data_IF_236501632962
#
_entry.id   IF_236501632962
#
_cell.length_a   1.000
_cell.length_b   1.000
_cell.length_c   1.000
_cell.angle_alpha   90.00
_cell.angle_beta   90.00
_cell.angle_gamma   90.00
#
_symmetry.space_group_name_H-M   'P 1'
#
loop_
_entity.id
_entity.type
_entity.pdbx_description
1 polymer ?
#
# COMPACT_ATOMS: atom_id res chain seq x y z
N UNK A 1 -10.02 16.87 -13.81
CA UNK A 1 -9.05 15.61 -13.03
C UNK A 1 -8.38 16.33 -12.02
N UNK A 2 -8.64 16.69 -10.45
CA UNK A 2 -7.83 17.07 -10.16
C UNK A 2 -7.17 15.70 -8.79
N UNK A 3 -6.51 14.99 -8.94
CA UNK A 3 -5.24 14.07 -8.46
C UNK A 3 -4.73 14.81 -7.19
N UNK A 4 -4.55 15.72 -6.93
CA UNK A 4 -4.21 15.99 -5.85
C UNK A 4 -5.16 17.06 -5.42
N UNK A 5 -6.10 16.63 -4.99
CA UNK A 5 -6.82 17.35 -3.76
C UNK A 5 -6.48 17.53 -2.40
N UNK A 6 -6.84 18.94 -1.72
CA UNK A 6 -5.86 18.35 -0.45
C UNK A 6 -6.39 17.92 0.34
N UNK A 7 -5.67 16.70 1.04
CA UNK A 7 -5.97 15.84 2.19
C UNK A 7 -7.10 16.49 2.79
N UNK A 8 -8.07 15.61 3.55
CA UNK A 8 -9.02 16.13 4.21
C UNK A 8 -8.89 15.47 5.33
N UNK A 9 -7.85 16.16 6.13
CA UNK A 9 -8.18 15.16 7.71
C UNK A 9 -8.89 15.40 8.54
N UNK A 10 -9.74 15.60 8.86
CA UNK A 10 -10.99 16.26 9.64
C UNK A 10 -11.64 14.92 10.65
N UNK A 11 -10.99 13.73 10.68
CA UNK A 11 -12.04 12.67 10.89
C UNK A 11 -10.13 11.62 11.72
N UNK A 12 -11.20 10.90 12.46
CA UNK A 12 -10.13 9.66 13.30
C UNK A 12 -9.95 8.57 11.86
N UNK A 13 -8.94 8.13 11.66
CA UNK A 13 -9.01 7.08 10.52
C UNK A 13 -9.14 5.62 11.24
N UNK A 14 -9.77 4.49 11.42
CA UNK A 14 -9.35 3.18 11.68
C UNK A 14 -8.61 2.08 10.38
N UNK A 15 -7.34 2.06 10.50
CA UNK A 15 -6.30 1.54 9.20
C UNK A 15 -7.45 -0.01 8.75
N UNK A 16 -8.00 -0.89 9.97
CA UNK A 16 -8.46 -1.89 9.12
C UNK A 16 -9.72 -1.49 8.73
N UNK A 17 -10.39 -0.98 8.69
CA UNK A 17 -11.57 -0.27 8.02
C UNK A 17 -11.36 0.14 6.62
N UNK A 18 -9.98 0.82 6.44
CA UNK A 18 -9.19 1.01 5.16
C UNK A 18 -8.81 -0.16 4.64
N UNK A 19 -8.43 -1.34 5.00
CA UNK A 19 -7.73 -2.22 4.52
C UNK A 19 -9.04 -3.25 3.97
N UNK A 20 -10.06 -3.20 4.99
CA UNK A 20 -11.03 -3.91 4.89
C UNK A 20 -11.83 -3.79 3.74
N UNK A 21 -11.90 -2.48 3.61
CA UNK A 21 -12.67 -1.50 2.67
C UNK A 21 -12.31 -2.02 0.89
N UNK A 22 -10.52 -1.70 0.95
CA UNK A 22 -9.61 -2.32 -0.61
C UNK A 22 -10.26 -3.94 -0.27
N UNK A 23 -10.24 -4.73 0.92
CA UNK A 23 -9.98 -6.33 0.73
C UNK A 23 -11.33 -6.62 -0.34
N UNK A 24 -12.54 -5.70 0.28
CA UNK A 24 -13.40 -6.38 -0.35
C UNK A 24 -13.34 -6.10 -1.35
N UNK A 25 -13.27 -4.45 -2.77
CA UNK A 25 -13.21 -4.05 -3.35
C UNK A 25 -12.28 -5.07 -4.42
N UNK A 26 -11.07 -5.64 -3.92
CA UNK A 26 -10.36 -5.97 -4.81
C UNK A 26 -11.02 -7.67 -4.49
N UNK A 27 -11.56 -8.17 -3.71
CA UNK A 27 -11.84 -9.65 -3.87
C UNK A 27 -13.36 -9.39 -4.85
N UNK A 28 -13.90 -8.72 -4.57
CA UNK A 28 -15.05 -8.47 -5.86
C UNK A 28 -14.31 -8.43 -7.58
N UNK A 29 -13.79 -7.55 -7.54
CA UNK A 29 -12.66 -7.97 -9.34
C UNK A 29 -11.55 -8.69 -9.37
N UNK A 30 -11.40 -9.70 -8.23
CA UNK A 30 -10.61 -10.94 -8.78
C UNK A 30 -11.28 -11.82 -7.73
N UNK A 31 -12.40 -12.73 -8.27
CA UNK A 31 -13.30 -13.53 -7.14
C UNK A 31 -12.83 -15.14 -7.33
N UNK A 32 -11.71 -15.39 -8.11
CA UNK A 32 -11.03 -16.62 -8.05
C UNK A 32 -9.63 -15.89 -7.79
N UNK A 33 -9.04 -17.11 -7.35
CA UNK A 33 -7.35 -17.04 -7.65
C UNK A 33 -6.63 -16.20 -7.05
N UNK A 34 -7.04 -15.48 -6.51
CA UNK A 34 -6.69 -14.52 -5.55
C UNK A 34 -6.88 -14.45 -4.31
N UNK A 35 -6.13 -14.96 -3.27
CA UNK A 35 -6.23 -14.20 -1.35
C UNK A 35 -5.26 -13.08 -0.98
N UNK A 36 -6.83 -12.87 -0.02
CA UNK A 36 -6.06 -11.32 0.67
C UNK A 36 -5.96 -12.18 2.07
N UNK A 37 -5.05 -12.30 2.95
CA UNK A 37 -5.11 -12.57 4.16
C UNK A 37 -4.67 -11.10 4.59
N UNK A 38 -5.07 -11.23 5.82
CA UNK A 38 -5.36 -10.16 7.20
C UNK A 38 -4.16 -10.79 8.05
N UNK A 39 -3.27 -9.72 8.35
CA UNK A 39 -2.08 -10.14 9.57
C UNK A 39 -2.46 -8.84 10.15
N UNK A 40 -3.34 -8.66 11.38
CA UNK A 40 -3.38 -7.70 11.95
C UNK A 40 -3.73 -7.21 13.27
N UNK A 41 -2.76 -5.83 13.81
CA UNK A 41 -2.37 -5.96 15.35
C UNK A 41 -3.58 -4.82 15.65
N UNK A 42 -4.66 -5.58 16.22
CA UNK A 42 -5.79 -5.06 17.20
C UNK A 42 -5.39 -3.74 18.19
N UNK A 43 -4.30 -3.60 18.19
CA UNK A 43 -3.53 -2.58 19.27
C UNK A 43 -3.50 -1.10 18.43
N UNK A 44 -3.55 -1.19 17.01
CA UNK A 44 -3.52 0.14 16.61
C UNK A 44 -4.32 1.12 16.49
N UNK A 45 -4.37 2.53 17.41
CA UNK A 45 -5.39 3.61 17.58
C UNK A 45 -5.50 3.95 16.65
N UNK A 46 -6.50 4.81 16.08
CA UNK A 46 -7.07 5.52 15.30
C UNK A 46 -6.54 6.39 15.23
N UNK A 47 -6.31 7.42 14.04
CA UNK A 47 -5.42 8.27 13.96
C UNK A 47 -6.09 9.63 12.85
N UNK A 48 -5.47 10.56 12.81
CA UNK A 48 -6.00 11.75 12.15
C UNK A 48 -5.33 11.54 10.45
N UNK A 49 -6.48 11.60 9.91
CA UNK A 49 -6.58 11.36 8.51
C UNK A 49 -7.72 11.53 7.13
N UNK A 50 -7.20 11.32 5.97
CA UNK A 50 -8.19 11.54 5.02
C UNK A 50 -8.75 9.77 4.81
N UNK A 51 -9.63 9.00 5.14
CA UNK A 51 -9.47 7.82 4.98
C UNK A 51 -10.19 7.59 3.34
N UNK A 52 -10.37 8.62 2.75
CA UNK A 52 -10.66 8.27 1.21
C UNK A 52 -9.25 8.19 0.17
N UNK A 53 -8.32 9.05 0.89
CA UNK A 53 -6.79 9.26 0.21
C UNK A 53 -6.31 8.01 0.39
N UNK A 54 -6.59 7.28 1.86
CA UNK A 54 -5.90 6.42 2.40
C UNK A 54 -6.25 4.79 1.62
N UNK A 55 -7.50 4.56 1.36
CA UNK A 55 -8.56 3.58 0.73
C UNK A 55 -7.47 3.64 -0.89
N UNK A 56 -7.65 4.88 -1.27
CA UNK A 56 -7.03 4.83 -2.90
C UNK A 56 -5.61 4.65 -3.03
N UNK A 57 -4.59 4.83 -1.90
CA UNK A 57 -3.32 4.10 -1.98
C UNK A 57 -3.27 3.27 -1.91
N UNK A 58 -4.02 2.61 -0.83
CA UNK A 58 -3.85 0.91 -0.90
C UNK A 58 -4.58 -0.16 -1.91
N UNK A 59 -5.36 0.71 -2.31
CA UNK A 59 -6.20 0.30 -3.78
C UNK A 59 -5.48 0.10 -4.76
N UNK A 60 -4.46 1.33 -5.19
CA UNK A 60 -3.30 1.25 -5.93
C UNK A 60 -1.86 0.31 -6.02
N UNK A 61 -1.72 0.46 -4.81
CA UNK A 61 -0.75 -0.33 -4.24
C UNK A 61 -1.43 -2.00 -4.69
N UNK A 62 -2.35 -2.00 -3.99
CA UNK A 62 -3.08 -3.60 -4.27
C UNK A 62 -3.43 -4.10 -5.88
N UNK A 63 -3.90 -2.82 -6.79
CA UNK A 63 -3.85 -3.12 -7.91
C UNK A 63 -2.81 -3.53 -8.99
N UNK A 64 -1.86 -3.21 -8.42
CA UNK A 64 -0.49 -2.97 -9.08
C UNK A 64 0.29 -4.21 -8.25
N UNK A 65 -0.04 -4.83 -7.42
CA UNK A 65 0.36 -6.16 -6.99
C UNK A 65 -0.59 -7.16 -8.07
N UNK A 66 -1.75 -7.17 -7.82
CA UNK A 66 -2.55 -8.25 -8.41
C UNK A 66 -2.24 -8.01 -10.32
N UNK A 67 -1.71 -7.18 -10.89
CA UNK A 67 -1.56 -7.35 -12.05
C UNK A 67 0.06 -7.96 -12.23
N UNK A 68 0.51 -7.73 -11.28
CA UNK A 68 2.04 -8.56 -10.93
C UNK A 68 1.57 -9.82 -10.99
N UNK A 69 0.57 -10.15 -10.45
CA UNK A 69 0.03 -11.59 -10.12
C UNK A 69 -0.52 -12.46 -11.56
N UNK A 70 -0.69 -11.73 -12.12
CA UNK A 70 -1.66 -12.32 -13.06
C UNK A 70 -1.57 -13.80 -13.43
N UNK A 71 -0.01 -14.26 -13.09
CA UNK A 71 -0.01 -15.70 -13.61
C UNK A 71 -0.52 -16.42 -12.42
N UNK A 72 -0.29 -15.97 -11.46
CA UNK A 72 -0.22 -16.65 -10.18
C UNK A 72 -2.22 -16.79 -9.81
N UNK A 73 -2.59 -15.49 -10.25
CA UNK A 73 -4.66 -15.76 -9.93
C UNK A 73 -5.19 -16.56 -11.08
N UNK A 74 -4.43 -17.14 -12.47
CA UNK A 74 -4.74 -18.07 -13.30
C UNK A 74 -4.36 -18.96 -12.62
N UNK A 75 -3.12 -19.38 -12.23
CA UNK A 75 -2.75 -20.76 -11.06
C UNK A 75 -3.70 -20.57 -10.26
N UNK A 76 -4.56 -20.04 -9.86
CA UNK A 76 -5.30 -20.35 -8.34
C UNK A 76 -4.03 -19.74 -6.76
N UNK A 77 -3.20 -19.35 -7.16
CA UNK A 77 -2.42 -19.39 -6.06
C UNK A 77 -1.69 -18.40 -5.69
N UNK A 78 -2.43 -16.64 -6.56
CA UNK A 78 -1.66 -15.62 -6.10
C UNK A 78 -2.20 -15.59 -4.56
N UNK A 79 -1.46 -14.50 -3.57
CA UNK A 79 -1.73 -14.45 -2.63
C UNK A 79 -1.32 -12.69 -1.85
N UNK A 80 -2.00 -12.15 -1.97
CA UNK A 80 -1.27 -10.79 -0.78
C UNK A 80 -1.59 -10.72 0.45
N UNK A 81 -0.59 -10.36 1.17
CA UNK A 81 -1.29 -10.01 2.60
C UNK A 81 -1.09 -9.01 3.17
N UNK A 82 -1.92 -8.31 3.88
CA UNK A 82 -2.35 -7.26 4.34
C UNK A 82 -1.66 -7.08 6.09
N UNK A 83 -0.61 -7.07 6.68
CA UNK A 83 -0.08 -6.60 7.57
C UNK A 83 0.13 -5.25 8.11
N UNK A 84 -0.29 -5.79 9.70
CA UNK A 84 0.20 -4.09 10.31
C UNK A 84 0.78 -4.38 11.72
N UNK A 85 1.07 -3.50 12.17
CA UNK A 85 2.22 -3.69 13.33
C UNK A 85 2.49 -1.95 13.85
N UNK A 86 3.19 -1.66 15.08
CA UNK A 86 3.19 -0.82 15.61
C UNK A 86 4.11 -0.51 15.71
N UNK A 87 5.19 0.57 15.07
CA UNK A 87 6.77 0.45 15.09
C UNK A 87 7.03 1.95 16.05
N UNK A 88 8.17 1.84 17.20
CA UNK A 88 8.00 2.38 18.15
C UNK A 88 9.39 3.14 17.54
N UNK A 89 9.89 4.56 18.51
CA UNK A 89 10.87 5.55 17.81
C UNK A 89 11.45 5.62 16.78
N UNK A 90 10.48 5.90 15.59
CA UNK A 90 10.83 6.04 14.17
C UNK A 90 10.89 7.75 13.97
N UNK A 91 11.80 7.58 13.16
CA UNK A 91 11.89 8.70 12.14
C UNK A 91 11.72 8.79 11.20
N UNK A 92 10.67 9.92 10.74
CA UNK A 92 9.73 9.54 9.17
C UNK A 92 9.82 11.91 8.78
N UNK A 93 10.53 11.75 7.61
CA UNK A 93 11.30 13.01 6.75
C UNK A 93 11.96 13.94 7.47
N UNK A 94 12.61 13.15 8.41
CA UNK A 94 13.75 13.82 9.85
C UNK A 94 12.92 14.54 11.33
N UNK A 95 11.77 14.12 11.00
CA UNK A 95 10.66 14.30 12.06
C UNK A 95 10.82 12.69 13.43
N UNK A 96 11.13 13.24 14.64
CA UNK A 96 11.30 11.82 15.32
C UNK A 96 9.28 11.28 16.00
N UNK A 97 8.86 10.44 16.06
CA UNK A 97 7.82 10.15 16.19
C UNK A 97 7.91 8.68 17.33
N UNK A 98 6.77 8.99 18.57
CA UNK A 98 6.78 7.84 19.57
C UNK A 98 6.08 6.72 18.74
N UNK A 99 5.37 6.49 18.11
CA UNK A 99 4.85 5.51 17.79
C UNK A 99 4.77 5.55 16.15
N UNK A 100 4.56 4.80 15.46
CA UNK A 100 3.89 4.75 14.04
C UNK A 100 2.93 3.77 13.64
N UNK A 101 2.59 3.66 12.39
CA UNK A 101 1.65 2.66 12.40
C UNK A 101 2.88 2.21 11.28
N UNK A 102 2.94 0.64 10.97
CA UNK A 102 3.91 -0.13 10.42
C UNK A 102 3.14 -1.06 9.51
N UNK A 103 2.80 -0.35 8.21
CA UNK A 103 1.36 -1.24 6.99
C UNK A 103 1.91 -1.51 6.21
N UNK A 104 2.16 -3.20 5.90
CA UNK A 104 2.86 -3.76 4.99
C UNK A 104 1.87 -4.26 3.99
N UNK A 105 2.07 -3.99 2.56
CA UNK A 105 1.54 -4.76 1.48
C UNK A 105 2.03 -5.60 0.96
N UNK A 106 1.96 -7.42 1.18
CA UNK A 106 2.98 -7.94 0.51
C UNK A 106 2.51 -9.36 -0.49
N UNK A 107 2.91 -9.10 -1.66
CA UNK A 107 2.61 -10.16 -2.64
C UNK A 107 3.40 -11.49 -2.77
N UNK A 108 3.11 -12.35 -3.77
CA UNK A 108 4.23 -13.76 -3.98
C UNK A 108 4.40 -13.45 -5.49
N UNK A 109 4.48 -12.33 -6.09
CA UNK A 109 4.27 -11.74 -7.42
C UNK A 109 5.82 -12.47 -7.99
N UNK A 110 6.24 -12.13 -9.10
CA UNK A 110 7.70 -12.24 -9.60
C UNK A 110 9.27 -11.31 -9.08
N UNK A 111 8.20 -10.20 -8.57
CA UNK A 111 9.10 -9.05 -8.15
C UNK A 111 9.35 -7.79 -8.84
N UNK A 112 10.12 -7.14 -8.69
CA UNK A 112 10.20 -6.19 -9.03
C UNK A 112 11.71 -6.09 -10.03
N UNK A 113 11.93 -5.79 -11.48
CA UNK A 113 13.88 -5.80 -11.75
C UNK A 113 14.27 -4.48 -11.37
N UNK A 114 15.41 -5.01 -10.79
CA UNK A 114 16.23 -3.77 -10.07
C UNK A 114 16.31 -2.51 -10.96
N UNK A 115 16.60 -2.97 -11.76
CA UNK A 115 16.52 -1.65 -12.78
C UNK A 115 15.59 -0.45 -12.55
N UNK A 116 14.56 -0.78 -12.43
CA UNK A 116 13.33 0.09 -12.25
C UNK A 116 12.83 0.51 -10.31
N UNK A 117 13.11 -0.85 -9.56
CA UNK A 117 13.04 -0.52 -8.29
C UNK A 117 13.01 0.91 -7.80
N UNK A 118 14.30 1.54 -8.11
CA UNK A 118 14.25 2.94 -7.14
C UNK A 118 13.65 3.87 -7.99
N UNK A 119 12.85 4.08 -9.08
CA UNK A 119 12.16 4.82 -9.81
C UNK A 119 11.03 4.50 -10.10
N UNK A 120 10.60 3.64 -9.34
CA UNK A 120 8.74 3.16 -9.36
C UNK A 120 7.55 3.86 -8.42
N UNK A 121 8.15 4.91 -8.10
CA UNK A 121 7.31 5.66 -7.36
C UNK A 121 7.28 7.00 -8.27
N UNK A 122 8.61 7.11 -9.34
CA UNK A 122 8.16 8.13 -10.58
C UNK A 122 7.14 8.48 -11.74
N UNK A 123 6.73 9.04 -11.83
CA UNK A 123 5.92 9.26 -13.28
C UNK A 123 6.64 8.40 -14.36
N UNK A 124 6.05 7.93 -15.53
CA UNK A 124 6.43 6.95 -16.57
C UNK A 124 6.81 6.23 -16.03
N UNK A 125 7.04 5.75 -15.48
CA UNK A 125 8.05 4.03 -15.10
C UNK A 125 6.92 3.65 -15.13
N UNK A 126 7.16 2.18 -15.74
CA UNK A 126 6.60 0.70 -15.92
C UNK A 126 7.18 -0.42 -16.18
N UNK A 127 7.00 -0.76 -15.20
CA UNK A 127 7.50 -2.43 -15.36
C UNK A 127 7.13 -3.38 -16.16
N UNK A 128 5.56 -2.77 -16.76
CA UNK A 128 5.30 -3.59 -17.64
C UNK A 128 3.93 -3.05 -18.92
N UNK A 129 3.65 -3.62 -19.63
CA UNK A 129 2.85 -2.51 -20.36
C UNK A 129 1.42 -2.90 -19.90
N UNK A 130 1.04 -1.33 -20.20
CA UNK A 130 -0.44 -1.03 -19.49
C UNK A 130 -0.39 -0.58 -17.89
N UNK A 131 1.01 -1.00 -17.50
CA UNK A 131 1.37 -0.73 -15.66
C UNK A 131 1.02 1.06 -15.88
N UNK A 132 0.69 1.50 -14.85
CA UNK A 132 0.69 2.65 -14.67
C UNK A 132 1.97 2.90 -13.42
N UNK A 133 2.80 4.11 -13.55
CA UNK A 133 3.65 4.55 -12.49
C UNK A 133 2.53 5.96 -11.89
N UNK A 134 1.62 6.02 -12.43
CA UNK A 134 0.85 7.33 -11.84
C UNK A 134 0.12 6.56 -10.77
N UNK A 135 -0.43 5.45 -10.56
CA UNK A 135 -0.92 5.00 -9.34
C UNK A 135 -0.10 4.92 -7.84
N UNK A 136 1.03 4.56 -8.24
CA UNK A 136 2.49 4.63 -7.27
C UNK A 136 2.79 5.82 -6.88
N UNK A 137 3.05 7.06 -7.67
CA UNK A 137 3.08 8.37 -8.15
C UNK A 137 1.73 8.61 -6.74
N UNK A 138 0.37 8.47 -7.08
CA UNK A 138 -0.19 9.00 -6.07
C UNK A 138 -0.12 9.06 -4.79
N UNK A 139 0.15 7.42 -4.74
CA UNK A 139 0.01 6.25 -3.29
C UNK A 139 1.45 7.05 -2.62
N UNK A 140 2.67 7.81 -3.32
CA UNK A 140 3.73 8.88 -2.31
C UNK A 140 3.18 9.68 -1.91
N UNK A 141 2.53 10.46 -2.84
CA UNK A 141 2.03 12.08 -2.71
C UNK A 141 1.11 11.78 -1.34
N UNK A 142 0.02 10.75 -1.17
CA UNK A 142 -0.82 10.70 -0.39
C UNK A 142 -0.40 10.36 1.19
N UNK A 143 0.61 9.06 0.82
CA UNK A 143 1.37 9.36 2.15
C UNK A 143 2.58 10.20 2.85
N UNK A 144 3.08 10.87 1.51
CA UNK A 144 3.75 12.22 2.16
C UNK A 144 2.73 13.07 3.06
N UNK A 145 1.91 13.47 2.45
CA UNK A 145 0.47 14.29 2.78
C UNK A 145 -0.35 13.92 4.65
N UNK A 146 0.14 12.79 4.68
CA UNK A 146 -0.18 12.35 5.69
C UNK A 146 1.13 12.28 6.70
N UNK A 147 2.42 12.93 6.66
CA UNK A 147 4.10 12.91 6.87
C UNK A 147 4.28 11.44 7.28
N UNK A 148 3.95 10.49 6.26
CA UNK A 148 4.46 9.23 6.44
C UNK A 148 5.71 9.16 5.49
N UNK A 149 5.91 7.65 4.94
CA UNK A 149 6.88 7.28 4.48
C UNK A 149 6.30 6.13 3.30
N UNK A 150 7.23 5.79 2.14
CA UNK A 150 6.44 4.52 1.50
C UNK A 150 7.93 3.85 1.30
N UNK A 151 7.91 2.84 1.04
CA UNK A 151 9.28 2.03 0.96
C UNK A 151 8.96 1.03 0.15
N UNK A 152 9.36 0.12 -1.13
CA UNK A 152 9.58 -1.00 -1.41
C UNK A 152 10.58 -2.06 -1.49
N UNK A 153 10.54 -3.53 -0.65
CA UNK A 153 11.54 -4.53 -1.08
C UNK A 153 10.94 -5.76 -2.02
N UNK A 154 11.93 -6.01 -2.61
CA UNK A 154 11.33 -6.77 -3.31
C UNK A 154 12.42 -7.98 -4.34
N UNK A 155 12.04 -9.15 -4.18
CA UNK A 155 12.80 -10.18 -5.23
C UNK A 155 12.15 -11.26 -5.46
N UNK A 156 12.43 -12.52 -6.63
CA UNK A 156 11.82 -13.35 -6.79
C UNK A 156 10.64 -13.96 -5.50
N UNK A 157 9.59 -13.77 -6.01
CA UNK A 157 8.30 -14.34 -5.28
C UNK A 157 7.88 -13.62 -3.90
N UNK A 158 8.46 -12.48 -3.70
CA UNK A 158 7.95 -11.26 -2.70
C UNK A 158 8.25 -10.07 -2.86
N UNK A 159 6.99 -9.42 -2.88
CA UNK A 159 8.16 -7.77 -2.96
C UNK A 159 6.49 -6.96 -1.61
N UNK A 160 7.11 -6.28 -0.91
CA UNK A 160 6.49 -5.77 0.29
C UNK A 160 6.72 -4.56 0.01
N UNK A 161 5.30 -3.70 -0.10
CA UNK A 161 5.21 -1.87 -0.06
C UNK A 161 4.78 -1.66 1.54
N UNK A 162 5.96 -0.87 2.08
CA UNK A 162 5.94 -0.77 3.36
C UNK A 162 5.14 0.52 3.39
N UNK A 163 4.15 0.60 4.31
CA UNK A 163 3.57 2.77 4.70
C UNK A 163 3.82 2.85 5.97
N UNK A 164 4.62 3.60 6.26
CA UNK A 164 4.72 4.04 7.61
C UNK A 164 4.51 5.79 7.99
N UNK A 165 3.05 5.69 9.04
CA UNK A 165 2.35 6.94 9.28
C UNK A 165 2.25 7.21 10.69
N UNK A 166 2.56 8.55 11.25
CA UNK A 166 2.66 8.53 12.69
C UNK A 166 1.30 8.28 13.31
N UNK A 167 1.60 7.97 14.55
CA UNK A 167 0.21 7.67 15.48
C UNK A 167 0.57 8.50 16.83
N UNK A 168 -0.92 8.85 16.94
CA UNK A 168 -0.94 9.85 18.30
C UNK A 168 -0.19 9.37 19.85
#
# INVERSE_FOLDING_TARGET
LAPHRRPHIVGDVNIHEVLERVRSLMLAEFPSGLTILRDYDASIPEFRGDKEQLIQTVLNIAHNAAQALAARIEAGDAQIIFKTRVARQVTLAKVRYGLALDLHIIDNGPGIAPQIRDRIFYPLVSGREGGSGLGLTLAQTFVQQHMGVIECESRPGFTDFRILLPLP
#
